data_IF_687975062969
#
_entry.id   IF_687975062969
#
_cell.length_a   1.000
_cell.length_b   1.000
_cell.length_c   1.000
_cell.angle_alpha   90.00
_cell.angle_beta   90.00
_cell.angle_gamma   90.00
#
_symmetry.space_group_name_H-M   'P 1'
#
loop_
_entity.id
_entity.type
_entity.pdbx_description
1 polymer ?
#
# COMPACT_ATOMS: atom_id res chain seq x y z
N UNK A 1 21.43 30.04 6.93
CA UNK A 1 20.33 30.40 6.47
C UNK A 1 19.65 30.84 7.31
N UNK A 2 18.36 29.64 8.10
CA UNK A 2 17.77 29.93 9.51
C UNK A 2 17.88 31.26 9.98
N UNK A 3 19.56 31.53 10.52
CA UNK A 3 19.84 32.89 11.13
C UNK A 3 19.78 34.05 10.21
N UNK A 4 19.72 33.88 9.08
CA UNK A 4 19.49 34.55 8.25
C UNK A 4 17.92 35.10 7.57
N UNK A 5 16.97 34.62 8.12
CA UNK A 5 15.33 34.79 7.62
C UNK A 5 14.85 35.97 7.97
N UNK A 6 15.44 36.53 8.91
CA UNK A 6 14.92 38.46 8.70
C UNK A 6 13.55 38.19 9.06
N UNK A 7 13.57 37.25 10.14
CA UNK A 7 11.69 37.17 10.41
C UNK A 7 11.68 37.25 11.43
N UNK A 8 10.25 36.83 12.48
CA UNK A 8 10.23 36.64 13.47
C UNK A 8 11.01 35.76 14.49
N UNK A 9 11.26 35.75 15.45
CA UNK A 9 12.16 34.67 16.47
C UNK A 9 11.00 33.64 16.46
N UNK A 10 11.47 32.72 16.39
CA UNK A 10 11.02 31.30 16.16
C UNK A 10 11.52 30.51 17.34
N UNK A 11 10.15 30.21 18.05
CA UNK A 11 10.17 29.60 19.60
C UNK A 11 10.70 28.12 19.59
N UNK A 12 9.94 27.36 18.38
CA UNK A 12 10.24 26.03 18.05
C UNK A 12 10.66 25.90 16.71
N UNK A 13 11.17 24.49 16.15
CA UNK A 13 11.47 23.98 15.01
C UNK A 13 10.54 22.42 14.78
N UNK A 14 10.25 22.05 13.96
CA UNK A 14 9.31 20.97 13.57
C UNK A 14 10.32 20.12 12.25
N UNK A 15 10.95 18.82 12.21
CA UNK A 15 10.87 18.76 10.64
C UNK A 15 9.37 17.98 10.66
N UNK A 16 9.34 17.93 8.96
CA UNK A 16 8.73 16.76 8.69
C UNK A 16 8.98 15.45 8.68
N UNK A 17 7.98 14.52 9.08
CA UNK A 17 8.33 13.25 9.20
C UNK A 17 8.42 12.58 8.08
N UNK A 18 9.98 11.47 7.64
CA UNK A 18 10.78 10.98 8.49
C UNK A 18 12.06 12.01 8.47
N UNK A 19 12.33 11.89 7.31
CA UNK A 19 13.55 12.54 6.52
C UNK A 19 14.18 13.85 6.55
N UNK A 20 13.34 14.96 7.23
CA UNK A 20 13.46 16.27 7.54
C UNK A 20 14.01 15.89 9.19
N UNK A 21 13.36 14.96 10.08
CA UNK A 21 13.64 14.82 12.00
C UNK A 21 15.07 15.26 11.83
N UNK A 22 16.52 14.51 11.36
CA UNK A 22 17.83 14.91 11.36
C UNK A 22 18.16 16.13 11.16
N UNK A 23 17.72 16.84 10.12
CA UNK A 23 17.90 18.43 9.53
C UNK A 23 17.31 18.77 10.88
N UNK A 24 15.96 18.82 11.10
CA UNK A 24 15.65 19.56 12.05
C UNK A 24 16.36 19.69 13.33
N UNK A 25 16.76 18.51 13.89
CA UNK A 25 17.88 18.12 14.76
C UNK A 25 18.87 18.94 14.99
N UNK A 26 19.36 18.56 13.60
CA UNK A 26 20.55 19.80 13.58
C UNK A 26 20.49 21.33 13.49
N UNK A 27 19.47 21.85 13.09
CA UNK A 27 18.81 23.33 13.32
C UNK A 27 18.50 23.38 14.74
N UNK A 28 18.27 22.56 15.48
CA UNK A 28 17.74 22.97 16.88
C UNK A 28 19.10 23.05 17.92
N UNK A 29 19.89 21.88 17.20
CA UNK A 29 21.84 21.93 18.47
C UNK A 29 22.21 23.46 17.93
N UNK A 30 22.28 23.58 16.71
CA UNK A 30 22.90 24.95 16.42
C UNK A 30 22.36 26.39 16.77
N UNK A 31 21.22 26.46 16.49
CA UNK A 31 20.02 28.06 16.74
C UNK A 31 19.97 27.80 18.19
N UNK A 32 19.55 26.51 19.02
CA UNK A 32 19.34 26.48 20.01
C UNK A 32 17.76 26.67 20.83
N UNK A 33 17.02 26.30 19.48
CA UNK A 33 15.84 27.06 19.35
C UNK A 33 15.34 25.58 19.57
N UNK A 34 14.20 24.82 20.68
CA UNK A 34 13.87 23.90 21.01
C UNK A 34 12.95 23.22 19.97
N UNK A 35 12.99 22.05 19.71
CA UNK A 35 12.47 21.11 18.92
C UNK A 35 11.56 19.83 19.05
N UNK A 36 10.14 19.99 18.49
CA UNK A 36 8.89 19.16 18.68
C UNK A 36 9.16 18.38 17.52
N UNK A 37 8.06 17.13 17.54
CA UNK A 37 8.00 16.18 16.42
C UNK A 37 6.83 15.90 16.17
N UNK A 38 6.18 16.32 15.10
CA UNK A 38 4.79 15.64 15.02
C UNK A 38 5.02 14.26 14.04
N UNK A 39 3.57 13.54 14.93
CA UNK A 39 3.63 12.08 14.41
C UNK A 39 2.74 12.11 13.21
N UNK A 40 2.48 11.09 11.62
CA UNK A 40 1.81 10.63 10.85
C UNK A 40 0.56 10.36 11.65
N UNK A 41 0.74 9.26 12.68
CA UNK A 41 -0.40 8.63 13.11
C UNK A 41 -0.59 9.03 14.49
N UNK A 42 -1.12 8.90 15.31
CA UNK A 42 -1.93 9.01 17.18
C UNK A 42 -1.47 7.78 17.37
N UNK A 43 -1.22 7.39 18.72
CA UNK A 43 -0.74 6.19 19.23
C UNK A 43 -2.34 5.65 19.68
N UNK A 44 -2.51 4.29 19.43
CA UNK A 44 -3.98 3.56 19.90
C UNK A 44 -3.62 3.61 21.54
N UNK A 45 -2.41 3.65 21.94
CA UNK A 45 -2.23 3.32 23.32
C UNK A 45 -1.26 4.64 24.10
N UNK A 46 -1.95 5.10 25.34
CA UNK A 46 -0.98 6.17 26.02
C UNK A 46 -2.09 7.58 25.59
N UNK A 47 -1.54 8.58 25.94
CA UNK A 47 -1.69 9.77 26.01
C UNK A 47 -2.43 10.67 24.66
N UNK A 48 -2.09 9.35 23.50
CA UNK A 48 -2.91 10.09 22.40
C UNK A 48 -2.15 11.19 21.51
N UNK A 49 -0.74 12.22 21.93
CA UNK A 49 -0.74 12.89 21.84
C UNK A 49 0.32 13.21 19.71
N UNK A 50 -0.33 13.64 19.51
CA UNK A 50 0.26 14.27 17.81
C UNK A 50 0.96 14.81 18.15
N UNK A 51 1.76 15.59 18.73
CA UNK A 51 3.16 16.22 18.83
C UNK A 51 4.18 16.03 19.79
N UNK A 52 4.83 15.72 20.17
CA UNK A 52 5.44 15.02 21.15
C UNK A 52 6.82 16.61 20.99
N UNK A 53 7.23 16.42 22.04
CA UNK A 53 8.33 17.65 23.14
C UNK A 53 7.47 18.66 23.66
N UNK A 54 8.23 19.82 24.54
CA UNK A 54 7.38 20.32 24.99
C UNK A 54 7.49 21.52 24.27
N UNK A 55 5.74 22.09 24.67
CA UNK A 55 5.03 23.61 23.50
C UNK A 55 4.12 24.01 24.24
N UNK A 56 3.77 25.28 23.94
CA UNK A 56 2.75 26.27 24.30
C UNK A 56 1.64 26.94 23.27
N UNK A 57 0.47 26.68 23.05
CA UNK A 57 -0.18 27.59 22.58
C UNK A 57 0.80 29.10 21.91
N UNK A 58 -0.05 29.54 20.89
CA UNK A 58 0.86 30.67 20.22
C UNK A 58 2.16 31.10 20.03
N UNK A 59 3.03 29.49 20.17
CA UNK A 59 4.45 29.88 19.74
C UNK A 59 4.15 29.42 18.35
N UNK A 60 5.66 30.19 17.93
CA UNK A 60 5.83 30.08 16.34
C UNK A 60 6.67 29.20 16.28
N UNK A 61 6.69 28.23 15.28
CA UNK A 61 7.13 27.34 14.80
C UNK A 61 7.48 26.84 13.56
N UNK A 62 8.77 26.80 12.98
CA UNK A 62 9.44 26.59 12.09
C UNK A 62 9.35 25.26 11.67
N UNK A 63 8.85 25.04 10.17
CA UNK A 63 8.66 23.65 9.73
C UNK A 63 9.85 23.33 8.72
N UNK A 64 11.02 22.23 9.14
CA UNK A 64 11.82 21.95 8.16
C UNK A 64 11.29 20.44 7.47
N UNK A 65 11.75 20.94 5.94
CA UNK A 65 11.89 19.54 5.17
C UNK A 65 13.10 19.25 4.36
N UNK A 66 13.09 18.25 3.93
CA UNK A 66 14.68 18.14 3.08
C UNK A 66 14.12 18.29 1.69
N UNK A 67 13.05 17.69 0.79
CA UNK A 67 13.04 18.14 -0.37
C UNK A 67 11.58 18.27 -0.55
N UNK A 68 11.17 19.71 -1.38
CA UNK A 68 9.88 19.62 -1.56
C UNK A 68 9.72 19.76 -3.08
N UNK A 69 8.06 19.16 -3.35
CA UNK A 69 7.74 19.16 -4.64
C UNK A 69 6.16 20.21 -4.83
N UNK A 70 5.15 19.55 -4.17
CA UNK A 70 3.96 20.89 -4.58
C UNK A 70 3.80 21.42 -3.26
N UNK A 71 4.06 20.49 -2.05
CA UNK A 71 4.48 21.34 -0.83
C UNK A 71 3.29 20.77 0.12
N UNK A 72 2.48 19.63 -0.44
CA UNK A 72 1.25 18.53 0.58
C UNK A 72 2.06 18.46 1.83
N UNK A 73 3.25 17.64 2.24
CA UNK A 73 3.54 17.17 3.67
C UNK A 73 3.96 18.48 4.47
N UNK A 74 4.51 19.51 4.00
CA UNK A 74 4.92 20.53 4.56
C UNK A 74 3.05 21.49 5.26
N UNK A 75 2.02 21.37 4.37
CA UNK A 75 1.09 21.93 4.48
C UNK A 75 0.57 20.76 5.39
N UNK A 76 0.31 19.64 5.48
CA UNK A 76 -0.19 18.64 6.20
C UNK A 76 0.44 18.64 7.54
N UNK A 77 1.45 19.26 7.54
CA UNK A 77 2.25 19.23 8.99
C UNK A 77 1.89 20.70 9.20
N UNK A 78 1.93 21.49 8.91
CA UNK A 78 1.50 23.50 9.09
C UNK A 78 0.17 23.31 9.39
N UNK A 79 -0.86 22.33 9.28
CA UNK A 79 -2.39 22.34 9.35
C UNK A 79 -2.63 21.64 11.01
N UNK A 80 -1.65 20.61 10.83
CA UNK A 80 -1.75 19.93 12.25
C UNK A 80 -1.12 20.53 13.57
N UNK A 81 0.12 21.51 13.26
CA UNK A 81 0.28 23.28 14.25
C UNK A 81 -0.40 23.56 14.50
N UNK A 82 -0.83 24.64 13.39
CA UNK A 82 -1.87 25.21 13.70
C UNK A 82 -3.14 24.91 14.29
N UNK A 83 -3.73 23.62 14.26
CA UNK A 83 -5.15 22.98 14.78
C UNK A 83 -4.70 22.48 16.25
N UNK A 84 -3.38 22.26 16.58
CA UNK A 84 -2.83 22.52 18.11
C UNK A 84 -2.44 23.72 19.09
N UNK A 85 -2.81 25.18 18.14
CA UNK A 85 -2.89 26.09 18.46
C UNK A 85 -1.15 26.72 18.53
N UNK A 86 -0.40 26.36 17.16
CA UNK A 86 1.06 26.94 17.60
C UNK A 86 0.56 27.77 15.86
N UNK A 87 1.97 28.97 16.20
CA UNK A 87 2.02 29.59 14.72
C UNK A 87 2.69 29.28 13.72
N UNK A 88 2.51 28.58 12.84
CA UNK A 88 3.39 28.44 11.44
C UNK A 88 3.22 29.24 10.18
N UNK A 89 4.63 30.52 9.95
CA UNK A 89 4.04 30.98 8.73
C UNK A 89 5.65 30.95 7.62
N UNK A 90 6.29 30.03 8.01
CA UNK A 90 7.88 29.93 7.56
C UNK A 90 8.30 28.21 7.70
N UNK A 91 8.14 27.87 6.08
CA UNK A 91 9.34 26.38 6.03
C UNK A 91 10.44 26.90 5.43
N UNK A 92 11.28 26.06 5.97
CA UNK A 92 12.65 25.92 5.17
C UNK A 92 12.86 24.65 4.64
N UNK A 93 13.14 24.50 3.57
CA UNK A 93 13.22 23.24 2.83
C UNK A 93 15.55 23.13 2.23
N UNK A 94 15.83 21.99 2.01
CA UNK A 94 17.06 21.82 1.55
C UNK A 94 17.32 22.02 0.08
N UNK A 95 15.91 21.17 -0.67
CA UNK A 95 15.66 20.56 -2.27
C UNK A 95 14.25 21.65 -2.55
N UNK A 96 14.19 22.55 -3.03
CA UNK A 96 12.88 23.10 -3.94
C UNK A 96 13.25 22.27 -5.13
N UNK A 97 12.07 21.77 -5.16
CA UNK A 97 11.64 20.90 -6.80
C UNK A 97 11.54 21.69 -7.75
N UNK A 98 10.58 23.18 -7.51
CA UNK A 98 10.36 24.09 -8.32
C UNK A 98 9.25 23.36 -8.78
N UNK A 99 8.36 23.05 -8.49
CA UNK A 99 6.69 22.23 -8.91
C UNK A 99 5.83 22.75 -8.03
N UNK A 100 5.71 24.53 -8.02
CA UNK A 100 4.76 24.86 -7.66
C UNK A 100 4.62 25.32 -5.85
N UNK A 101 5.75 24.66 -4.88
CA UNK A 101 5.73 24.72 -3.40
C UNK A 101 5.04 25.89 -3.34
N UNK A 102 6.22 27.03 -3.34
CA UNK A 102 6.13 27.96 -3.30
C UNK A 102 5.23 29.12 -3.19
N UNK A 103 3.89 28.44 -4.39
CA UNK A 103 3.32 29.48 -4.52
C UNK A 103 2.26 28.53 -3.85
N UNK A 104 2.28 27.56 -3.82
CA UNK A 104 1.01 27.01 -2.95
C UNK A 104 0.70 27.29 -1.75
N UNK A 105 2.47 26.83 -0.96
CA UNK A 105 2.07 27.32 0.72
C UNK A 105 1.95 28.57 0.85
N UNK A 106 2.35 29.48 0.10
CA UNK A 106 1.71 31.13 0.14
C UNK A 106 0.56 31.37 0.06
N UNK A 107 -0.11 31.00 -1.19
CA UNK A 107 -1.53 30.99 -1.49
C UNK A 107 -2.27 30.67 -0.61
N UNK A 108 -2.57 29.00 -0.47
CA UNK A 108 -3.14 27.93 0.49
C UNK A 108 -3.02 28.52 1.79
N UNK A 109 -1.69 28.33 2.45
CA UNK A 109 -1.61 28.13 4.00
C UNK A 109 -0.82 29.84 4.60
N UNK A 110 -0.39 30.49 3.90
CA UNK A 110 0.01 32.01 4.32
C UNK A 110 1.64 31.31 4.91
N UNK A 111 2.10 30.16 4.20
CA UNK A 111 3.31 30.23 4.65
C UNK A 111 4.49 30.30 3.44
N UNK A 112 5.37 31.28 4.06
CA UNK A 112 6.97 31.50 3.09
C UNK A 112 8.03 30.44 2.97
N UNK A 113 7.62 29.62 2.35
CA UNK A 113 8.79 28.66 2.03
C UNK A 113 10.39 29.32 1.01
N UNK A 114 11.31 28.45 2.27
CA UNK A 114 12.75 28.84 1.83
C UNK A 114 13.41 28.24 1.50
N UNK A 115 13.73 28.04 0.55
CA UNK A 115 14.82 27.23 -0.17
C UNK A 115 16.63 27.14 -0.14
N UNK A 116 17.23 26.15 0.21
CA UNK A 116 18.30 26.08 0.09
C UNK A 116 19.27 26.10 -1.14
N UNK A 117 18.56 25.25 -1.78
CA UNK A 117 18.51 24.89 -3.43
C UNK A 117 17.62 24.68 -4.36
N UNK A 118 17.47 25.19 -5.29
CA UNK A 118 16.38 24.77 -6.21
C UNK A 118 17.18 23.96 -7.19
N UNK A 119 15.71 22.98 -7.66
CA UNK A 119 16.03 22.57 -9.14
C UNK A 119 16.83 22.59 -10.47
N UNK A 120 16.48 24.06 -10.34
CA UNK A 120 17.63 24.58 -11.07
C UNK A 120 19.02 24.59 -10.39
N UNK A 121 19.37 24.83 -9.18
CA UNK A 121 20.71 24.81 -9.31
C UNK A 121 20.87 23.96 -8.94
N UNK A 122 20.58 22.97 -8.66
CA UNK A 122 21.35 21.24 -8.93
C UNK A 122 21.60 21.01 -10.31
N UNK A 123 20.57 21.32 -11.53
CA UNK A 123 20.59 20.88 -12.66
C UNK A 123 22.01 21.61 -13.17
N UNK A 124 22.43 22.90 -13.03
CA UNK A 124 23.44 23.78 -13.74
C UNK A 124 25.15 23.87 -12.60
N UNK A 125 24.76 23.29 -11.60
CA UNK A 125 25.97 22.83 -10.79
C UNK A 125 26.38 21.45 -11.14
N UNK A 126 25.86 20.30 -11.82
CA UNK A 126 26.05 19.10 -12.39
C UNK A 126 26.07 19.01 -14.06
N UNK A 127 25.77 20.12 -14.79
CA UNK A 127 26.35 20.74 -15.57
C UNK A 127 27.51 21.40 -16.00
N UNK A 128 27.72 22.21 -15.21
CA UNK A 128 29.14 23.09 -15.36
C UNK A 128 30.09 22.42 -14.63
N UNK A 129 29.71 21.05 -13.99
CA UNK A 129 30.61 19.98 -13.71
C UNK A 129 30.53 18.67 -14.08
N UNK A 130 29.75 18.46 -15.33
CA UNK A 130 30.17 17.24 -15.95
C UNK A 130 29.43 16.35 -16.26
N UNK A 131 28.61 16.28 -15.02
CA UNK A 131 28.08 15.24 -14.45
C UNK A 131 26.57 14.83 -15.25
N UNK A 132 26.31 15.94 -16.26
CA UNK A 132 25.11 15.77 -16.47
C UNK A 132 24.98 16.56 -18.45
N UNK A 133 24.64 15.66 -19.63
CA UNK A 133 24.87 16.61 -20.86
C UNK A 133 23.61 17.49 -20.40
N UNK A 134 23.74 18.91 -21.55
CA UNK A 134 22.33 19.38 -21.61
C UNK A 134 21.17 18.93 -22.28
N UNK A 135 21.37 17.96 -22.78
CA UNK A 135 20.19 17.21 -23.41
C UNK A 135 19.25 17.13 -22.16
N UNK A 136 20.13 16.50 -21.18
CA UNK A 136 19.29 15.91 -19.73
C UNK A 136 18.84 17.08 -19.31
N UNK A 137 19.85 17.93 -18.65
CA UNK A 137 19.35 19.52 -18.09
C UNK A 137 17.63 19.68 -19.40
N UNK A 138 17.84 19.52 -20.40
CA UNK A 138 16.63 20.09 -21.26
C UNK A 138 15.50 19.22 -20.67
N UNK A 139 15.93 18.09 -20.84
CA UNK A 139 14.47 16.92 -20.59
C UNK A 139 14.19 17.09 -19.18
N UNK A 140 15.29 17.33 -17.97
CA UNK A 140 15.08 17.36 -16.87
C UNK A 140 13.80 18.75 -16.80
N UNK A 141 14.51 20.00 -17.37
CA UNK A 141 13.54 21.18 -17.55
C UNK A 141 12.22 21.14 -17.43
N UNK A 142 11.84 20.19 -18.91
CA UNK A 142 10.61 19.94 -19.92
C UNK A 142 9.72 19.50 -19.17
N UNK A 143 10.09 18.23 -18.22
CA UNK A 143 9.11 17.50 -17.27
C UNK A 143 8.93 18.57 -16.04
N UNK A 144 9.70 19.23 -15.46
CA UNK A 144 9.68 20.29 -14.53
C UNK A 144 8.37 21.23 -14.89
N UNK A 145 8.29 21.72 -16.19
CA UNK A 145 7.33 22.87 -16.73
C UNK A 145 5.94 22.51 -16.65
N UNK A 146 5.84 21.18 -16.87
CA UNK A 146 4.30 20.14 -16.54
C UNK A 146 3.62 20.39 -15.24
N UNK A 147 4.72 21.04 -14.70
CA UNK A 147 3.69 20.55 -12.71
C UNK A 147 3.67 21.87 -12.23
N UNK A 148 3.31 22.69 -12.69
CA UNK A 148 3.22 24.10 -12.15
C UNK A 148 2.50 24.89 -11.00
N UNK A 149 2.35 25.69 -10.28
CA UNK A 149 1.18 26.00 -9.03
C UNK A 149 -0.20 26.37 -9.95
N UNK A 150 0.28 27.38 -11.33
CA UNK A 150 -1.21 27.36 -12.02
C UNK A 150 -1.06 26.65 -13.28
N UNK A 151 -0.27 25.51 -13.68
CA UNK A 151 -1.11 24.51 -14.13
C UNK A 151 -2.06 24.08 -13.96
N UNK A 152 -3.30 24.61 -13.49
CA UNK A 152 -4.69 24.35 -13.35
C UNK A 152 -4.68 22.69 -12.73
N UNK A 153 -4.49 22.23 -11.53
CA UNK A 153 -5.13 21.22 -10.88
C UNK A 153 -6.40 22.13 -10.52
N UNK A 154 -7.39 21.98 -11.60
CA UNK A 154 -8.34 21.89 -10.95
C UNK A 154 -8.29 20.10 -11.31
N UNK A 155 -9.28 19.97 -10.14
CA UNK A 155 -9.87 18.49 -9.99
C UNK A 155 -10.28 18.08 -11.36
N UNK A 156 -9.22 17.51 -11.96
CA UNK A 156 -9.32 17.18 -13.53
C UNK A 156 -11.20 16.86 -13.06
N UNK A 157 -12.43 17.40 -13.62
CA UNK A 157 -13.42 16.72 -13.43
C UNK A 157 -13.24 15.42 -14.15
N UNK A 158 -13.03 14.06 -13.14
CA UNK A 158 -12.23 13.14 -13.45
C UNK A 158 -11.82 12.65 -14.84
N UNK A 159 -11.22 13.01 -15.38
CA UNK A 159 -10.54 13.32 -17.02
C UNK A 159 -11.59 12.57 -18.01
N UNK A 160 -12.25 12.73 -18.73
CA UNK A 160 -12.99 12.71 -19.21
C UNK A 160 -12.81 11.74 -20.08
N UNK A 161 -13.36 10.14 -19.38
CA UNK A 161 -12.39 8.96 -19.75
C UNK A 161 -11.99 8.69 -20.63
N UNK A 162 -12.92 9.56 -21.66
CA UNK A 162 -12.73 9.20 -23.11
C UNK A 162 -10.77 9.66 -23.73
N UNK A 163 -10.14 10.57 -22.60
CA UNK A 163 -8.59 11.38 -22.89
C UNK A 163 -7.75 10.24 -22.35
N UNK A 164 -7.53 9.18 -22.00
CA UNK A 164 -6.88 7.88 -21.22
C UNK A 164 -6.58 7.27 -22.46
N UNK A 165 -5.53 7.33 -23.11
CA UNK A 165 -4.98 5.83 -23.67
C UNK A 165 -4.89 4.99 -22.72
N UNK A 166 -5.18 3.50 -23.22
CA UNK A 166 -5.71 2.51 -22.00
C UNK A 166 -4.81 1.46 -23.40
N UNK A 167 -3.68 0.77 -23.00
CA UNK A 167 -2.41 0.20 -23.23
C UNK A 167 -2.75 -1.28 -21.78
N UNK A 168 -3.17 -2.18 -21.63
CA UNK A 168 -4.06 -2.79 -22.53
C UNK A 168 -5.42 -2.99 -22.68
N UNK A 169 -5.91 -3.17 -23.57
CA UNK A 169 -7.60 -3.54 -23.84
C UNK A 169 -8.41 -3.65 -22.41
N UNK A 170 -7.58 -4.64 -21.93
CA UNK A 170 -8.57 -5.13 -20.13
C UNK A 170 -8.15 -3.50 -19.63
N UNK A 171 -7.50 -3.05 -19.42
CA UNK A 171 -8.08 -1.38 -19.10
C UNK A 171 -9.53 -0.85 -19.52
N UNK A 172 -9.63 -0.70 -20.81
CA UNK A 172 -11.18 -0.48 -21.43
C UNK A 172 -11.99 -1.16 -21.27
N UNK A 173 -12.07 -2.39 -20.75
CA UNK A 173 -13.25 -3.46 -20.20
C UNK A 173 -13.34 -3.38 -18.95
N UNK A 174 -12.74 -2.82 -17.88
CA UNK A 174 -12.42 -2.65 -16.60
C UNK A 174 -13.30 -1.38 -16.40
N UNK A 175 -12.82 -0.45 -17.12
CA UNK A 175 -13.79 1.05 -17.26
C UNK A 175 -14.99 0.99 -17.79
N UNK A 176 -15.19 0.21 -18.95
CA UNK A 176 -16.80 0.13 -19.36
C UNK A 176 -17.36 -0.48 -18.77
N UNK A 177 -17.07 -1.59 -17.48
CA UNK A 177 -17.73 -2.19 -16.27
C UNK A 177 -17.93 -1.18 -15.39
N UNK A 178 -16.78 -0.70 -14.79
CA UNK A 178 -17.09 0.66 -13.91
C UNK A 178 -18.15 1.48 -14.30
N UNK A 179 -18.00 2.37 -15.37
CA UNK A 179 -18.97 3.51 -16.34
C UNK A 179 -20.57 2.41 -16.44
N UNK A 180 -20.61 1.32 -17.07
CA UNK A 180 -21.96 1.10 -16.79
C UNK A 180 -22.75 0.02 -15.49
N UNK A 181 -22.04 -0.30 -14.82
CA UNK A 181 -22.25 -0.52 -12.71
C UNK A 181 -21.63 0.91 -12.24
N UNK A 182 -22.13 2.11 -12.50
CA UNK A 182 -21.58 3.02 -11.56
C UNK A 182 -20.99 2.52 -10.56
N UNK A 183 -19.95 1.54 -10.28
CA UNK A 183 -19.46 1.44 -9.68
C UNK A 183 -17.85 1.26 -9.85
N UNK A 184 -16.98 1.27 -8.45
CA UNK A 184 -15.44 0.57 -8.23
C UNK A 184 -15.57 -0.69 -7.53
N UNK A 185 -16.38 -1.45 -7.38
CA UNK A 185 -16.23 -2.33 -6.59
C UNK A 185 -15.07 -3.49 -7.26
N UNK A 186 -14.56 -3.87 -6.21
CA UNK A 186 -14.05 -4.94 -6.45
C UNK A 186 -13.77 -5.76 -4.83
N UNK A 187 -14.10 -7.17 -5.25
CA UNK A 187 -14.05 -8.19 -4.59
C UNK A 187 -13.07 -8.61 -4.12
N UNK A 188 -12.55 -8.91 -3.01
CA UNK A 188 -11.24 -9.60 -2.13
C UNK A 188 -11.54 -10.82 -1.72
N UNK A 189 -11.03 -12.28 -1.46
CA UNK A 189 -11.69 -13.04 -0.55
C UNK A 189 -9.94 -13.65 -0.23
N UNK A 190 -10.07 -12.70 1.12
CA UNK A 190 -8.46 -12.47 2.01
C UNK A 190 -8.68 -13.67 3.09
N UNK A 191 -9.97 -15.02 3.25
CA UNK A 191 -9.86 -15.36 4.14
C UNK A 191 -10.13 -16.82 3.51
N UNK A 192 -9.92 -18.11 4.38
CA UNK A 192 -10.73 -18.99 3.01
C UNK A 192 -12.02 -19.51 3.29
N UNK A 193 -12.45 -19.65 1.64
CA UNK A 193 -14.46 -19.83 1.15
C UNK A 193 -14.12 -20.75 0.17
N UNK A 194 -15.31 -21.27 0.44
CA UNK A 194 -15.68 -22.39 -0.51
C UNK A 194 -16.04 -21.96 -2.25
N UNK A 195 -16.00 -22.91 -3.21
CA UNK A 195 -16.09 -22.55 -4.54
C UNK A 195 -17.93 -22.04 -4.52
N UNK A 196 -18.67 -22.53 -4.13
CA UNK A 196 -20.29 -22.15 -3.74
C UNK A 196 -20.40 -20.87 -3.42
N UNK A 197 -19.98 -20.31 -2.22
CA UNK A 197 -19.89 -19.39 -1.53
C UNK A 197 -19.63 -17.96 -2.10
N UNK A 198 -18.14 -18.19 -2.92
CA UNK A 198 -17.79 -17.29 -4.17
C UNK A 198 -18.28 -17.11 -5.06
N UNK A 199 -18.78 -18.08 -5.35
CA UNK A 199 -20.05 -18.19 -6.76
C UNK A 199 -21.65 -17.33 -6.26
N UNK A 200 -22.01 -17.60 -5.35
CA UNK A 200 -23.26 -17.67 -4.71
C UNK A 200 -23.10 -15.98 -3.90
N UNK A 201 -21.84 -15.24 -3.85
CA UNK A 201 -21.64 -13.77 -3.35
C UNK A 201 -21.53 -13.10 -4.38
N UNK A 202 -20.48 -13.43 -5.68
CA UNK A 202 -20.30 -13.09 -6.75
C UNK A 202 -21.65 -12.72 -7.27
N UNK A 203 -22.45 -13.41 -7.84
CA UNK A 203 -23.49 -13.98 -8.74
C UNK A 203 -24.49 -12.33 -7.80
N UNK A 204 -24.89 -12.52 -6.47
CA UNK A 204 -25.43 -11.06 -5.79
C UNK A 204 -24.69 -9.85 -5.73
N UNK A 205 -23.57 -9.82 -5.41
CA UNK A 205 -23.02 -8.47 -5.93
C UNK A 205 -22.71 -8.11 -7.14
N UNK A 206 -23.10 -8.87 -7.92
CA UNK A 206 -23.21 -9.05 -9.76
C UNK A 206 -23.61 -7.32 -10.49
N UNK A 207 -24.68 -6.61 -10.04
CA UNK A 207 -24.96 -5.36 -10.65
C UNK A 207 -23.79 -4.45 -10.11
N UNK A 208 -22.89 -4.51 -9.17
CA UNK A 208 -22.27 -3.26 -8.78
C UNK A 208 -20.72 -3.77 -8.59
N UNK A 209 -20.30 -4.87 -8.89
CA UNK A 209 -19.19 -6.21 -8.81
C UNK A 209 -18.12 -5.20 -10.25
N UNK A 210 -17.14 -4.54 -9.96
CA UNK A 210 -15.92 -4.16 -11.32
C UNK A 210 -14.90 -5.40 -11.65
N UNK A 211 -14.41 -6.13 -10.43
CA UNK A 211 -13.83 -7.34 -10.78
C UNK A 211 -13.59 -8.18 -9.51
N UNK A 212 -13.80 -9.01 -9.24
CA UNK A 212 -13.48 -10.07 -8.57
C UNK A 212 -11.85 -11.15 -7.92
N UNK A 213 -11.23 -10.87 -7.22
CA UNK A 213 -9.90 -11.21 -6.48
C UNK A 213 -9.82 -12.11 -5.42
N UNK A 214 -8.84 -12.84 -6.17
CA UNK A 214 -8.76 -14.58 -5.37
C UNK A 214 -7.16 -14.64 -4.92
N UNK A 215 -6.89 -15.09 -3.87
CA UNK A 215 -6.08 -16.16 -3.48
C UNK A 215 -6.77 -17.83 -3.73
N UNK A 216 -6.05 -18.12 -5.15
CA UNK A 216 -6.15 -19.65 -5.75
C UNK A 216 -6.98 -20.82 -4.21
N UNK A 217 -5.04 -20.63 -3.33
CA UNK A 217 -5.22 -21.18 -2.04
C UNK A 217 -5.61 -21.26 -0.93
N UNK A 218 -6.64 -20.25 -1.09
CA UNK A 218 -7.71 -19.97 -0.09
C UNK A 218 -9.17 -20.08 -0.58
N UNK A 219 -8.57 -21.33 -1.49
CA UNK A 219 -10.23 -21.95 -1.67
C UNK A 219 -9.75 -23.19 -2.09
N UNK A 220 -10.62 -23.78 -0.92
CA UNK A 220 -9.89 -25.40 -0.02
C UNK A 220 -10.31 -26.37 -1.24
N UNK A 221 -11.56 -25.88 -1.90
CA UNK A 221 -12.54 -26.93 -2.99
C UNK A 221 -11.66 -26.34 -4.53
N UNK A 222 -10.54 -25.91 -4.82
CA UNK A 222 -10.59 -25.01 -5.86
C UNK A 222 -10.13 -26.46 -7.22
N UNK A 223 -10.91 -26.47 -7.97
CA UNK A 223 -11.32 -26.85 -9.36
C UNK A 223 -11.16 -26.54 -10.64
N UNK A 224 -11.01 -26.92 -11.99
CA UNK A 224 -11.45 -26.69 -13.13
C UNK A 224 -12.53 -26.00 -12.87
N UNK A 225 -13.49 -27.09 -12.58
CA UNK A 225 -15.23 -26.33 -12.93
C UNK A 225 -15.35 -25.62 -12.57
N UNK A 226 -15.02 -25.19 -10.83
CA UNK A 226 -15.08 -24.39 -10.67
C UNK A 226 -14.40 -22.77 -10.83
N UNK A 227 -13.78 -22.67 -11.86
CA UNK A 227 -12.96 -21.59 -12.42
C UNK A 227 -14.14 -21.49 -13.76
N UNK A 228 -14.05 -22.86 -14.96
CA UNK A 228 -14.78 -22.79 -15.29
C UNK A 228 -16.45 -21.96 -15.25
N UNK A 229 -16.98 -22.10 -14.26
CA UNK A 229 -18.22 -21.83 -13.53
C UNK A 229 -18.03 -20.24 -13.32
N UNK A 230 -17.07 -19.94 -12.88
CA UNK A 230 -16.63 -18.31 -12.03
C UNK A 230 -16.16 -17.61 -13.16
N UNK A 231 -15.68 -18.24 -14.40
CA UNK A 231 -15.23 -17.47 -15.73
C UNK A 231 -16.62 -17.46 -16.87
N UNK A 232 -17.33 -18.85 -16.60
CA UNK A 232 -18.82 -17.83 -17.05
C UNK A 232 -19.81 -16.69 -16.66
N UNK A 233 -19.52 -17.02 -14.97
CA UNK A 233 -19.98 -16.29 -14.56
C UNK A 233 -19.82 -14.65 -14.39
N UNK A 234 -18.25 -14.46 -14.68
CA UNK A 234 -17.73 -13.16 -15.02
C UNK A 234 -18.25 -12.59 -16.30
N UNK A 235 -18.11 -13.15 -17.39
CA UNK A 235 -18.21 -12.79 -18.89
C UNK A 235 -20.14 -12.54 -19.00
N UNK A 236 -20.81 -13.34 -18.38
CA UNK A 236 -22.02 -13.20 -18.39
C UNK A 236 -23.07 -11.58 -17.78
N UNK A 237 -22.25 -11.49 -16.74
CA UNK A 237 -22.62 -10.56 -15.55
C UNK A 237 -21.62 -9.04 -15.80
N UNK A 238 -20.34 -9.68 -16.57
CA UNK A 238 -19.05 -8.40 -16.67
C UNK A 238 -18.19 -7.78 -15.30
N UNK A 239 -17.91 -8.74 -15.44
CA UNK A 239 -16.53 -8.11 -13.98
C UNK A 239 -15.09 -9.19 -14.83
N UNK A 240 -14.59 -8.46 -14.40
CA UNK A 240 -12.76 -8.89 -14.52
C UNK A 240 -12.79 -10.35 -13.07
N UNK A 241 -11.83 -11.00 -13.42
CA UNK A 241 -10.99 -11.93 -12.61
C UNK A 241 -9.71 -11.76 -12.17
N UNK A 242 -9.33 -11.62 -11.18
CA UNK A 242 -7.96 -11.55 -10.85
C UNK A 242 -7.28 -12.46 -9.79
N UNK A 243 -5.92 -12.95 -10.49
CA UNK A 243 -5.40 -14.10 -9.44
C UNK A 243 -4.46 -13.26 -8.23
N UNK A 244 -4.73 -12.85 -7.48
CA UNK A 244 -3.39 -12.18 -6.07
C UNK A 244 -2.50 -12.99 -5.34
N UNK A 245 -1.59 -13.45 -7.01
CA UNK A 245 -0.53 -14.23 -6.25
C UNK A 245 0.84 -13.62 -6.09
N UNK A 246 0.64 -12.37 -6.30
CA UNK A 246 2.15 -11.37 -6.00
C UNK A 246 3.34 -11.72 -6.72
N UNK A 247 2.83 -12.55 -8.00
CA UNK A 247 4.15 -13.15 -8.33
C UNK A 247 5.80 -12.22 -8.28
N UNK A 248 6.90 -13.04 -7.70
CA UNK A 248 8.16 -12.77 -7.52
C UNK A 248 9.47 -13.42 -7.81
N UNK A 249 9.51 -14.11 -9.05
CA UNK A 249 10.61 -15.28 -9.41
C UNK A 249 10.75 -15.12 -11.07
N UNK A 250 12.10 -15.59 -11.14
CA UNK A 250 12.45 -15.22 -13.11
C UNK A 250 11.61 -15.94 -13.68
N UNK A 251 11.45 -14.96 -14.96
CA UNK A 251 10.59 -15.86 -15.95
C UNK A 251 10.14 -17.37 -16.22
N UNK A 252 11.11 -18.26 -16.76
CA UNK A 252 11.26 -19.40 -16.49
C UNK A 252 10.03 -20.34 -15.07
N UNK A 253 10.16 -19.29 -14.11
CA UNK A 253 9.27 -20.29 -13.07
C UNK A 253 7.88 -19.68 -12.94
N UNK A 254 7.73 -18.33 -13.40
CA UNK A 254 6.81 -17.49 -13.57
C UNK A 254 5.88 -18.22 -15.23
N UNK A 255 6.65 -18.58 -16.03
CA UNK A 255 6.33 -19.05 -17.44
C UNK A 255 4.98 -20.83 -16.37
N UNK A 256 5.80 -21.85 -15.55
CA UNK A 256 5.02 -22.83 -15.19
C UNK A 256 4.19 -22.50 -13.72
N UNK A 257 4.12 -21.75 -13.26
CA UNK A 257 3.03 -20.57 -12.06
C UNK A 257 1.68 -20.21 -12.68
N UNK A 258 1.94 -20.13 -14.53
CA UNK A 258 1.27 -19.48 -15.07
C UNK A 258 0.46 -20.74 -15.50
N UNK A 259 1.02 -21.53 -16.33
CA UNK A 259 0.34 -22.44 -17.20
C UNK A 259 0.06 -23.93 -16.66
N UNK A 260 0.90 -23.95 -15.44
CA UNK A 260 1.10 -25.27 -14.76
C UNK A 260 0.26 -25.59 -13.28
N UNK A 261 0.95 -26.58 -12.69
CA UNK A 261 0.52 -26.48 -11.35
C UNK A 261 -1.24 -26.68 -11.21
N UNK A 262 -1.55 -26.84 -9.79
CA UNK A 262 -2.93 -27.22 -9.83
C UNK A 262 -3.63 -25.70 -10.19
N UNK A 263 -3.61 -24.78 -10.16
CA UNK A 263 -4.56 -22.98 -10.57
C UNK A 263 -4.23 -22.84 -11.53
N UNK A 264 -3.45 -23.07 -12.39
CA UNK A 264 -3.48 -22.99 -14.34
C UNK A 264 -3.85 -21.60 -14.68
N UNK A 265 -2.88 -20.59 -13.64
CA UNK A 265 -3.74 -19.48 -13.34
C UNK A 265 -4.38 -18.59 -15.04
N UNK A 266 -3.52 -19.28 -16.07
CA UNK A 266 -3.79 -18.51 -17.59
C UNK A 266 -5.19 -19.11 -18.36
N UNK A 267 -5.69 -19.97 -17.42
CA UNK A 267 -6.73 -20.28 -17.94
C UNK A 267 -8.27 -19.78 -17.44
N UNK A 268 -8.06 -19.39 -16.39
CA UNK A 268 -8.99 -18.52 -15.72
C UNK A 268 -9.05 -17.41 -15.16
N UNK A 269 -8.03 -16.42 -15.01
CA UNK A 269 -7.90 -15.23 -14.45
C UNK A 269 -7.50 -14.00 -16.10
N UNK A 270 -8.16 -12.95 -15.81
CA UNK A 270 -7.86 -11.81 -16.88
C UNK A 270 -6.80 -11.20 -16.16
N UNK A 271 -6.23 -11.06 -14.63
CA UNK A 271 -5.31 -10.41 -14.60
C UNK A 271 -4.75 -10.53 -13.43
N UNK A 272 -3.34 -10.76 -13.06
CA UNK A 272 -2.52 -11.20 -12.12
C UNK A 272 -1.74 -10.53 -11.15
N UNK A 273 -1.56 -10.62 -10.07
CA UNK A 273 -0.49 -9.29 -9.61
C UNK A 273 1.14 -10.17 -9.32
N UNK A 274 1.81 -8.90 -10.04
CA UNK A 274 3.05 -9.22 -10.37
C UNK A 274 3.65 -8.26 -9.26
N UNK A 275 5.42 -8.90 -8.59
CA UNK A 275 6.09 -7.73 -7.75
C UNK A 275 6.74 -7.39 -8.57
N UNK A 276 7.60 -5.92 -8.88
CA UNK A 276 8.88 -5.51 -9.51
C UNK A 276 10.44 -6.04 -9.41
N UNK A 277 10.40 -7.03 -8.02
CA UNK A 277 11.17 -7.15 -7.41
C UNK A 277 11.99 -7.76 -8.49
N UNK A 278 11.82 -8.54 -9.54
CA UNK A 278 12.97 -9.82 -9.92
C UNK A 278 12.76 -9.07 -11.50
N UNK A 279 12.49 -7.45 -12.22
CA UNK A 279 12.65 -6.98 -12.90
C UNK A 279 11.71 -7.38 -14.08
N UNK A 280 12.15 -7.29 -15.45
CA UNK A 280 11.15 -7.27 -16.37
C UNK A 280 10.89 -8.56 -16.92
N UNK A 281 11.50 -9.67 -16.14
CA UNK A 281 11.81 -11.11 -17.18
C UNK A 281 10.29 -11.94 -16.62
N UNK A 282 9.65 -11.62 -15.55
CA UNK A 282 8.39 -12.19 -15.48
C UNK A 282 7.21 -11.39 -16.54
N UNK A 283 7.37 -9.77 -16.75
CA UNK A 283 6.62 -9.43 -17.69
C UNK A 283 6.82 -10.31 -19.35
N UNK A 284 8.13 -10.21 -19.66
CA UNK A 284 8.16 -11.13 -20.58
C UNK A 284 7.59 -12.69 -20.71
N UNK A 285 7.81 -13.01 -19.57
CA UNK A 285 6.73 -14.62 -19.84
C UNK A 285 5.18 -14.70 -20.12
N UNK A 286 4.94 -13.13 -19.10
CA UNK A 286 3.50 -13.42 -19.95
C UNK A 286 3.53 -12.42 -21.57
N UNK A 287 4.10 -11.62 -22.30
CA UNK A 287 3.92 -11.58 -22.97
C UNK A 287 4.58 -12.76 -24.12
N UNK A 288 5.45 -13.61 -23.90
CA UNK A 288 5.48 -14.53 -24.93
C UNK A 288 4.47 -15.98 -24.82
N UNK A 289 3.34 -15.84 -23.21
CA UNK A 289 2.52 -16.44 -23.30
C UNK A 289 1.27 -16.09 -24.00
N UNK A 290 1.08 -14.54 -24.18
CA UNK A 290 0.31 -13.80 -25.19
C UNK A 290 0.39 -14.72 -26.75
N UNK A 291 2.07 -14.27 -27.33
CA UNK A 291 2.47 -14.61 -28.40
C UNK A 291 2.25 -15.64 -28.71
N UNK A 292 1.96 -16.72 -28.15
CA UNK A 292 2.01 -18.52 -28.21
C UNK A 292 0.87 -18.74 -28.67
N UNK A 293 0.96 -19.30 -30.11
CA UNK A 293 -0.26 -19.39 -30.95
C UNK A 293 -0.85 -20.78 -30.49
N UNK A 294 -0.84 -21.38 -29.37
CA UNK A 294 -1.37 -22.24 -28.88
C UNK A 294 -2.44 -21.93 -27.71
N UNK A 295 -2.22 -21.30 -27.22
CA UNK A 295 -3.05 -20.65 -25.75
C UNK A 295 -3.17 -19.08 -26.14
N UNK A 296 -4.48 -18.43 -26.62
CA UNK A 296 -4.90 -17.35 -26.85
C UNK A 296 -5.58 -16.79 -25.33
N UNK A 297 -4.52 -16.15 -24.58
CA UNK A 297 -4.92 -15.88 -23.25
C UNK A 297 -4.93 -14.50 -22.68
N UNK A 298 -5.87 -13.90 -22.46
CA UNK A 298 -6.45 -12.04 -22.28
C UNK A 298 -5.70 -11.83 -21.10
N UNK A 299 -4.74 -12.60 -20.26
CA UNK A 299 -3.81 -12.42 -19.59
C UNK A 299 -2.93 -11.42 -19.10
N UNK A 300 -3.73 -10.08 -18.27
CA UNK A 300 -2.68 -9.45 -18.06
C UNK A 300 -2.16 -8.72 -16.78
N UNK A 301 -1.41 -8.64 -16.14
CA UNK A 301 -0.46 -7.93 -14.87
C UNK A 301 -1.30 -6.55 -14.33
N UNK A 302 -1.17 -7.16 -12.93
CA UNK A 302 -1.24 -5.88 -12.27
C UNK A 302 0.40 -5.57 -11.45
N UNK A 303 0.59 -4.81 -11.32
CA UNK A 303 2.21 -4.37 -10.77
C UNK A 303 2.01 -3.74 -9.21
N UNK A 304 2.44 -4.83 -8.32
CA UNK A 304 1.97 -4.06 -7.05
C UNK A 304 3.44 -3.04 -6.86
N UNK A 305 2.61 -1.56 -7.00
CA UNK A 305 3.40 -0.38 -6.98
C UNK A 305 3.94 0.23 -5.33
N UNK A 306 2.75 -0.37 -4.53
CA UNK A 306 2.85 -0.17 -3.11
C UNK A 306 2.03 -1.28 -2.33
N UNK A 307 2.67 -1.37 -1.05
CA UNK A 307 1.90 -2.40 -0.07
C UNK A 307 1.71 -1.86 1.21
N UNK A 308 0.35 -2.02 1.78
CA UNK A 308 -0.07 -1.93 2.98
C UNK A 308 0.29 -2.87 3.78
N UNK A 309 0.91 -2.66 4.62
CA UNK A 309 1.62 -3.63 5.77
C UNK A 309 0.80 -3.45 7.27
N UNK A 310 -0.02 -2.50 7.55
CA UNK A 310 -0.68 -2.40 8.69
C UNK A 310 -1.67 -3.45 9.22
N UNK A 311 -1.41 -5.19 9.37
CA UNK A 311 -2.32 -6.09 9.89
C UNK A 311 -2.47 -6.02 11.06
N UNK A 312 -3.55 -5.55 11.43
CA UNK A 312 -4.54 -5.29 13.08
C UNK A 312 -5.09 -6.76 12.97
N UNK A 313 -4.82 -7.82 14.04
CA UNK A 313 -5.55 -9.14 14.29
C UNK A 313 -6.98 -8.41 14.85
N UNK A 314 -7.95 -8.36 14.00
CA UNK A 314 -9.71 -8.06 14.17
C UNK A 314 -9.95 -9.42 14.63
N UNK A 315 -10.18 -9.16 16.54
CA UNK A 315 -10.56 -9.95 17.36
C UNK A 315 -12.25 -9.24 17.25
N UNK A 316 -13.16 -9.79 16.35
CA UNK A 316 -14.54 -9.26 16.53
C UNK A 316 -15.34 -9.38 15.98
N UNK A 317 -16.62 -9.92 15.94
CA UNK A 317 -17.87 -10.07 14.53
C UNK A 317 -17.78 -10.39 13.50
N UNK A 318 -18.70 -11.48 12.68
CA UNK A 318 -19.33 -11.85 11.79
C UNK A 318 -19.81 -10.89 11.04
N UNK A 319 -19.21 -9.93 10.62
CA UNK A 319 -19.36 -9.12 9.64
C UNK A 319 -18.31 -9.21 8.33
N UNK A 320 -19.23 -9.38 7.25
CA UNK A 320 -18.67 -9.33 6.17
C UNK A 320 -17.55 -7.76 5.57
N UNK A 321 -16.72 -7.98 6.00
CA UNK A 321 -15.88 -6.87 5.48
C UNK A 321 -15.70 -6.69 4.57
N UNK A 322 -16.19 -5.24 3.93
CA UNK A 322 -15.48 -5.16 2.58
C UNK A 322 -14.24 -4.08 3.09
N UNK A 323 -13.03 -4.74 2.95
CA UNK A 323 -11.51 -4.32 2.79
C UNK A 323 -11.83 -3.89 1.25
N UNK A 324 -11.08 -2.42 1.36
CA UNK A 324 -11.00 -1.56 -0.17
C UNK A 324 -9.26 -2.25 -0.49
N UNK A 325 -9.51 -3.34 -0.51
CA UNK A 325 -8.23 -3.83 -0.37
C UNK A 325 -7.59 -3.83 -2.24
N UNK A 326 -7.71 -2.92 -2.58
CA UNK A 326 -6.46 -2.09 -3.60
C UNK A 326 -6.50 -0.64 -3.12
N UNK A 327 -5.54 -0.51 -2.62
CA UNK A 327 -5.07 1.29 -2.04
C UNK A 327 -5.60 1.86 -3.05
N UNK A 328 -6.69 2.48 -2.91
CA UNK A 328 -7.43 3.91 -4.35
C UNK A 328 -7.27 4.47 -2.49
N UNK A 329 -6.76 4.96 -2.10
CA UNK A 329 -6.68 5.63 -1.27
C UNK A 329 -6.86 7.48 -1.88
N UNK A 330 -7.28 7.96 -2.76
CA UNK A 330 -7.71 9.21 -2.77
C UNK A 330 -6.55 9.78 -3.63
N UNK A 331 -5.42 8.90 -4.49
CA UNK A 331 -4.61 9.65 -5.30
C UNK A 331 -5.09 8.86 -6.73
N UNK A 332 -5.83 9.69 -7.31
CA UNK A 332 -6.16 9.42 -8.88
C UNK A 332 -5.01 10.50 -9.19
N UNK A 333 -3.37 10.71 -9.06
CA UNK A 333 -2.50 11.81 -9.68
C UNK A 333 -1.30 10.74 -9.53
N UNK A 334 -0.23 10.15 -10.14
CA UNK A 334 0.75 10.16 -10.26
C UNK A 334 0.79 8.72 -10.42
N UNK A 335 1.29 7.52 -11.52
CA UNK A 335 2.06 7.20 -12.28
C UNK A 335 2.14 7.03 -13.56
N UNK A 336 2.67 7.26 -14.10
CA UNK A 336 2.92 7.15 -15.87
C UNK A 336 3.76 5.71 -15.73
N UNK A 337 3.40 4.30 -16.25
CA UNK A 337 3.90 3.64 -16.49
C UNK A 337 5.16 4.30 -17.76
N UNK A 338 6.59 3.87 -17.37
CA UNK A 338 7.42 4.56 -18.52
C UNK A 338 7.14 3.34 -19.47
N UNK A 339 6.79 3.83 -20.35
CA UNK A 339 6.96 3.45 -21.77
C UNK A 339 8.27 3.91 -22.39
N UNK A 340 9.46 3.03 -22.39
CA UNK A 340 10.34 3.32 -23.20
C UNK A 340 10.76 2.01 -23.80
N UNK A 341 9.92 2.08 -25.04
CA UNK A 341 10.31 1.27 -26.29
C UNK A 341 11.19 1.70 -27.33
N UNK A 342 12.38 2.04 -27.54
CA UNK A 342 12.99 2.05 -29.00
C UNK A 342 13.19 0.17 -29.40
N UNK A 343 13.38 0.16 -30.90
CA UNK A 343 14.25 -1.33 -31.13
C UNK A 343 15.60 -0.62 -31.16
N UNK A 344 16.69 -2.02 -30.94
CA UNK A 344 17.73 -1.93 -31.91
C UNK A 344 18.44 -0.97 -31.11
N UNK A 345 19.81 -1.31 -30.05
CA UNK A 345 21.20 -1.62 -30.15
C UNK A 345 22.06 -2.49 -29.44
N UNK A 346 22.29 -3.39 -29.94
CA UNK A 346 23.17 -4.10 -29.24
C UNK A 346 24.56 -3.91 -28.89
N UNK A 347 24.71 -3.72 -27.25
CA UNK A 347 26.01 -2.72 -26.63
C UNK A 347 25.72 -3.87 -25.31
N UNK A 348 26.66 -5.00 -25.77
CA UNK A 348 27.30 -5.27 -24.90
C UNK A 348 28.51 -4.67 -23.81
N UNK A 349 28.41 -3.88 -22.91
CA UNK A 349 29.23 -3.57 -21.60
C UNK A 349 29.11 -4.18 -20.74
N UNK A 350 30.73 -5.07 -20.37
CA UNK A 350 31.08 -5.74 -19.14
C UNK A 350 30.90 -4.74 -17.90
N UNK A 351 30.33 -4.66 -16.75
CA UNK A 351 30.82 -4.48 -15.70
C UNK A 351 31.53 -5.43 -14.66
N UNK A 352 32.61 -5.02 -14.25
CA UNK A 352 33.22 -6.27 -13.15
C UNK A 352 32.67 -6.09 -12.33
N UNK A 353 32.70 -7.77 -11.17
CA UNK A 353 31.96 -7.98 -10.49
C UNK A 353 33.02 -7.55 -9.24
N UNK A 354 32.53 -7.26 -7.83
CA UNK A 354 33.25 -6.70 -6.87
C UNK A 354 33.59 -8.21 -5.89
N UNK A 355 34.81 -8.21 -5.83
CA UNK A 355 35.89 -9.28 -4.97
C UNK A 355 35.40 -8.94 -3.49
N UNK A 356 35.20 -9.31 -2.66
CA UNK A 356 35.24 -9.39 -1.15
C UNK A 356 36.78 -9.40 -0.80
N UNK A 357 37.04 -8.86 -0.13
CA UNK A 357 38.17 -8.76 0.97
C UNK A 357 37.67 -8.48 2.22
N UNK A 358 37.43 -9.84 3.29
CA UNK A 358 37.91 -9.26 4.65
C UNK A 358 39.31 -8.52 4.97
N UNK A 359 39.47 -8.51 5.83
CA UNK A 359 40.50 -8.25 7.06
C UNK A 359 40.35 -7.97 8.36
N UNK A 360 40.05 -9.33 9.27
CA UNK A 360 40.14 -9.38 10.15
C UNK A 360 41.22 -8.80 11.41
N UNK A 361 40.96 -7.84 12.89
CA UNK A 361 41.99 -8.64 13.74
C UNK A 361 41.08 -7.74 14.75
N UNK A 362 40.83 -8.19 15.68
CA UNK A 362 40.26 -8.24 16.70
C UNK A 362 39.87 -9.73 17.63
N UNK A 363 40.18 -10.49 18.24
CA UNK A 363 40.81 -12.05 18.83
C UNK A 363 39.90 -11.56 19.87
N UNK A 364 38.43 -12.37 20.22
CA UNK A 364 38.43 -13.63 21.10
C UNK A 364 37.82 -13.66 22.91
N UNK A 365 37.14 -14.39 23.49
CA UNK A 365 36.72 -15.73 22.88
C UNK A 365 36.36 -15.96 23.85
N UNK A 366 35.30 -17.49 23.19
CA UNK A 366 34.81 -18.36 23.70
C UNK A 366 33.78 -18.79 24.83
N UNK A 367 32.33 -19.39 24.36
CA UNK A 367 31.95 -20.37 25.50
C UNK A 367 31.64 -21.71 23.96
N UNK A 368 31.41 -23.07 24.48
CA UNK A 368 31.88 -24.25 23.32
C UNK A 368 30.02 -24.72 23.92
N UNK A 369 29.70 -25.71 23.28
CA UNK A 369 29.71 -27.07 23.61
C UNK A 369 28.10 -27.17 22.76
N UNK A 370 27.79 -28.40 21.84
CA UNK A 370 28.73 -29.48 21.57
C UNK A 370 27.82 -29.97 20.43
N UNK A 371 28.39 -30.63 19.50
CA UNK A 371 27.80 -31.47 18.12
C UNK A 371 26.89 -32.93 19.38
N UNK A 372 25.66 -33.14 18.60
CA UNK A 372 25.42 -34.98 19.16
C UNK A 372 24.63 -35.15 17.69
N UNK A 373 25.28 -35.99 16.83
CA UNK A 373 24.68 -36.75 15.62
C UNK A 373 23.99 -37.71 16.20
N UNK A 374 22.44 -37.76 15.77
CA UNK A 374 21.54 -39.42 15.98
C UNK A 374 20.24 -39.29 14.96
N UNK A 375 20.48 -40.39 14.54
CA UNK A 375 19.40 -40.51 13.29
C UNK A 375 17.88 -40.99 14.44
N UNK A 376 16.86 -40.45 13.46
CA UNK A 376 15.46 -41.36 13.77
C UNK A 376 14.70 -40.85 14.99
N UNK A 377 13.72 -40.60 14.87
CA UNK A 377 12.25 -41.21 14.89
C UNK A 377 11.17 -39.76 14.51
N UNK A 378 10.50 -39.64 13.89
CA UNK A 378 9.12 -39.05 13.60
C UNK A 378 8.40 -39.24 15.25
N UNK A 379 8.12 -38.50 15.88
CA UNK A 379 7.05 -38.48 17.55
C UNK A 379 6.17 -37.30 17.43
N UNK A 380 4.96 -37.07 16.81
CA UNK A 380 4.16 -35.96 17.14
C UNK A 380 3.31 -36.42 18.94
N UNK A 381 3.85 -34.95 19.08
CA UNK A 381 3.15 -34.64 20.22
C UNK A 381 1.58 -33.72 20.40
N UNK A 382 1.09 -33.69 20.47
CA UNK A 382 0.21 -32.93 20.92
C UNK A 382 -0.07 -32.77 22.20
N UNK A 383 -0.13 -31.43 22.22
CA UNK A 383 -0.09 -30.61 23.88
C UNK A 383 -1.46 -29.36 24.03
N UNK A 384 -2.78 -30.83 24.59
CA UNK A 384 -4.13 -29.90 24.92
C UNK A 384 -4.05 -29.58 26.08
N UNK A 385 -4.14 -28.18 25.78
CA UNK A 385 -4.88 -27.57 27.31
C UNK A 385 -6.12 -27.12 27.33
N UNK A 386 -7.22 -27.96 27.89
CA UNK A 386 -8.68 -27.52 27.90
C UNK A 386 -8.76 -26.50 28.72
N UNK A 387 -9.36 -26.06 28.23
CA UNK A 387 -10.52 -24.95 28.76
C UNK A 387 -12.05 -24.51 28.29
N UNK A 388 -12.72 -25.24 29.36
CA UNK A 388 -14.20 -24.68 29.49
C UNK A 388 -15.20 -24.00 27.98
N UNK A 389 -16.04 -24.82 27.58
CA UNK A 389 -17.23 -24.64 26.67
C UNK A 389 -18.30 -23.15 27.64
N UNK A 390 -18.33 -21.96 27.39
CA UNK A 390 -19.74 -21.15 28.36
C UNK A 390 -20.54 -20.95 26.98
N UNK A 391 -21.74 -21.87 27.51
CA UNK A 391 -22.68 -21.51 26.42
C UNK A 391 -23.42 -20.26 27.17
N UNK A 392 -23.84 -19.17 26.65
CA UNK A 392 -24.41 -17.88 26.89
C UNK A 392 -25.73 -17.87 25.64
N UNK A 393 -27.00 -18.30 25.91
CA UNK A 393 -27.93 -18.02 25.15
C UNK A 393 -28.86 -16.62 25.67
N UNK A 394 -29.10 -15.70 24.39
CA UNK A 394 -29.18 -14.20 24.96
C UNK A 394 -30.84 -14.46 25.29
N UNK A 395 -31.66 -14.36 26.23
CA UNK A 395 -32.93 -14.55 26.35
C UNK A 395 -33.10 -12.71 26.29
N UNK A 396 -34.30 -12.29 25.77
CA UNK A 396 -34.73 -11.04 25.49
C UNK A 396 -34.77 -10.47 26.61
N UNK A 397 -34.94 -9.23 26.74
CA UNK A 397 -35.13 -7.89 28.24
C UNK A 397 -36.36 -7.47 28.14
N UNK A 398 -37.34 -8.19 28.86
CA UNK A 398 -38.43 -7.37 29.16
C UNK A 398 -38.44 -6.20 29.59
N UNK A 399 -39.83 -5.10 28.64
CA UNK A 399 -40.36 -3.82 29.19
C UNK A 399 -41.59 -4.31 29.86
N UNK A 400 -41.51 -3.33 30.88
CA UNK A 400 -42.50 -3.50 32.20
C UNK A 400 -44.32 -3.59 31.55
N UNK A 401 -45.03 -4.82 32.18
CA UNK A 401 -46.18 -4.16 33.52
C UNK A 401 -47.01 -5.63 33.50
N UNK A 402 -47.13 -5.31 34.78
CA UNK A 402 -48.52 -5.55 35.21
C UNK A 402 -49.05 -7.02 35.34
N UNK A 403 -49.16 -7.99 36.65
CA UNK A 403 -50.35 -9.06 37.29
C UNK A 403 -49.83 -10.02 37.62
N UNK A 404 -49.72 -10.77 38.69
CA UNK A 404 -50.66 -11.70 39.56
C UNK A 404 -50.65 -13.35 39.13
N UNK A 405 -50.83 -14.46 39.81
CA UNK A 405 -50.09 -15.23 40.06
C UNK A 405 -50.85 -16.74 40.19
N UNK A 406 -50.12 -17.98 39.70
CA UNK A 406 -50.78 -19.47 39.87
C UNK A 406 -50.34 -20.23 38.48
N UNK A 407 -50.42 -21.80 38.98
CA UNK A 407 -50.04 -22.75 40.24
C UNK A 407 -48.77 -23.75 39.34
N UNK A 408 -48.64 -24.43 40.43
CA UNK A 408 -47.21 -25.75 41.22
C UNK A 408 -47.96 -26.69 40.26
N UNK A 409 -47.44 -27.33 39.74
CA UNK A 409 -47.01 -28.99 39.96
C UNK A 409 -45.44 -29.52 39.29
N UNK A 410 -45.41 -30.84 40.10
CA UNK A 410 -43.97 -31.51 40.09
C UNK A 410 -44.46 -32.73 39.47
N UNK A 411 -43.70 -33.91 39.28
CA UNK A 411 -42.52 -34.12 38.56
C UNK A 411 -42.84 -35.82 37.69
N UNK A 412 -41.40 -36.24 37.78
CA UNK A 412 -41.75 -37.72 37.64
C UNK A 412 -41.29 -37.69 36.20
N UNK A 413 -40.05 -39.03 35.76
CA UNK A 413 -39.06 -40.05 36.38
C UNK A 413 -38.18 -40.24 35.09
N UNK A 414 -37.24 -40.91 35.75
CA UNK A 414 -36.01 -41.82 35.25
C UNK A 414 -35.73 -41.84 33.75
N UNK A 415 -34.52 -43.11 33.68
CA UNK A 415 -33.70 -43.50 34.54
C UNK A 415 -32.81 -43.77 33.06
N UNK A 416 -31.18 -43.93 33.34
CA UNK A 416 -30.18 -44.58 32.57
C UNK A 416 -29.73 -44.93 31.49
N UNK A 417 -29.07 -44.38 31.39
CA UNK A 417 -27.37 -45.19 30.43
C UNK A 417 -27.70 -46.04 30.02
N UNK A 418 -26.88 -46.59 28.66
CA UNK A 418 -25.98 -47.38 28.61
C UNK A 418 -24.81 -46.27 27.43
N UNK A 419 -23.61 -47.01 27.50
CA UNK A 419 -22.65 -46.76 26.70
C UNK A 419 -22.53 -48.00 25.66
N UNK A 420 -22.38 -47.46 24.45
CA UNK A 420 -20.82 -47.87 23.30
C UNK A 420 -20.85 -47.53 22.10
N UNK A 421 -19.74 -47.05 21.49
CA UNK A 421 -19.24 -46.63 20.46
C UNK A 421 -19.31 -45.24 19.70
#
# INVERSE_FOLDING_TARGET
MVSKLGGPHFDLVSGVPAAAIPLATCIALKTKIPMILCRKAAKDYGTKKVIEGIWKKGQHCLVVEDVVTYGDSVAETTDLLRANGLIVNHAVVVVERQQGATQNLAANRNVKLHALLTFNDLLMTLLNDGCISEERVQAAKSYNAKWQFNSVRSLRPAASLSDVHFSPDIGQLLFQYMKTKCSRLCLTFDSPAYAEEIISLAERLAPKLCALMLHPELVPDFSPDFTDRLRLLANRKGFLLIADRKLADVGKITRHQLIGGQFRLADWCDLLTVHALTGTDQLAALRKLKQSAQQSTSLSALIVGEIDTESEPHLGDDEAVICPTIGIADRLGYQHVLSISHPDENIIQQMPAPRPRVHLRGLLPRRKAEEGVGQQETVFHTRAQKKEAFIVAATETVGTQHALPGSVVRPDAGIEVTKDN
#
